data_IF_403880174801
#
_entry.id   IF_403880174801
#
_cell.length_a   1.000
_cell.length_b   1.000
_cell.length_c   1.000
_cell.angle_alpha   90.00
_cell.angle_beta   90.00
_cell.angle_gamma   90.00
#
_symmetry.space_group_name_H-M   'P 1'
#
loop_
_entity.id
_entity.type
_entity.pdbx_description
1 polymer ?
#
# COMPACT_ATOMS: atom_id res chain seq x y z
N UNK A 1 44.02 4.60 45.56
CA UNK A 1 43.60 4.10 45.26
C UNK A 1 43.34 3.23 43.91
N UNK A 2 43.86 2.29 43.27
CA UNK A 2 44.27 2.13 42.16
C UNK A 2 42.64 1.67 41.61
N UNK A 3 42.09 1.81 40.87
CA UNK A 3 40.68 1.69 39.90
C UNK A 3 41.15 1.07 39.32
N UNK A 4 40.78 -0.49 38.86
CA UNK A 4 41.31 -1.49 38.38
C UNK A 4 41.04 -1.17 36.74
N UNK A 5 42.28 -0.82 35.96
CA UNK A 5 41.84 -0.68 34.42
C UNK A 5 40.54 -1.90 34.52
N UNK A 6 40.70 -2.90 34.69
CA UNK A 6 39.25 -3.92 34.45
C UNK A 6 37.95 -3.34 34.55
N UNK A 7 37.51 -2.05 35.22
CA UNK A 7 36.26 -1.91 35.96
C UNK A 7 36.13 -0.62 34.89
N UNK A 8 37.34 0.63 34.30
CA UNK A 8 36.74 1.29 33.38
C UNK A 8 36.55 0.57 32.16
N UNK A 9 37.22 -0.60 31.51
CA UNK A 9 36.76 -1.23 30.47
C UNK A 9 35.74 -1.86 30.59
N UNK A 10 35.20 -2.62 31.76
CA UNK A 10 33.86 -3.12 31.74
C UNK A 10 32.63 -1.86 31.19
N UNK A 11 32.86 -0.40 32.08
CA UNK A 11 32.08 0.79 32.33
C UNK A 11 32.15 0.86 30.49
N UNK A 12 33.00 1.11 29.98
CA UNK A 12 32.96 1.24 28.94
C UNK A 12 32.35 0.46 27.49
N UNK A 13 32.79 -0.62 27.65
CA UNK A 13 31.31 -1.78 27.19
C UNK A 13 30.37 -1.37 27.16
N UNK A 14 30.07 -1.37 28.67
CA UNK A 14 28.31 -1.15 29.05
C UNK A 14 27.96 0.05 28.14
N UNK A 15 28.65 1.27 27.98
CA UNK A 15 28.16 2.23 27.28
C UNK A 15 28.25 2.33 25.39
N UNK A 16 28.27 0.79 25.05
CA UNK A 16 28.62 0.80 23.71
C UNK A 16 27.16 -0.20 23.05
N UNK A 17 26.14 -0.44 23.99
CA UNK A 17 25.19 -0.96 24.13
C UNK A 17 24.15 -0.46 23.34
N UNK A 18 24.26 1.04 23.76
CA UNK A 18 22.49 1.82 23.65
C UNK A 18 22.41 2.04 22.56
N UNK A 19 23.62 2.05 21.30
CA UNK A 19 23.20 2.24 20.12
C UNK A 19 21.92 1.28 19.53
N UNK A 20 20.62 1.00 19.93
CA UNK A 20 19.57 0.57 19.43
C UNK A 20 19.14 1.54 18.55
N UNK A 21 19.70 1.92 17.27
CA UNK A 21 18.82 2.17 15.90
C UNK A 21 17.61 1.99 15.87
N UNK A 22 16.41 2.24 16.58
CA UNK A 22 15.08 2.18 16.03
C UNK A 22 14.93 2.87 14.47
N UNK A 23 15.31 1.98 13.71
CA UNK A 23 14.85 2.02 12.43
C UNK A 23 13.59 3.22 12.64
N UNK A 24 13.58 3.92 12.34
CA UNK A 24 12.05 4.93 12.20
C UNK A 24 11.54 4.21 10.96
N UNK A 25 10.87 3.67 11.08
CA UNK A 25 9.64 2.97 9.48
C UNK A 25 9.31 4.22 9.08
N UNK A 26 9.69 4.62 8.63
CA UNK A 26 9.60 5.84 7.57
C UNK A 26 8.32 5.28 6.69
N UNK A 27 7.32 5.60 6.75
CA UNK A 27 5.62 5.82 6.00
C UNK A 27 5.29 7.06 5.22
N UNK A 28 5.03 6.72 3.96
CA UNK A 28 4.57 7.70 3.45
C UNK A 28 3.15 7.93 3.02
N UNK A 29 2.45 8.93 3.67
CA UNK A 29 0.95 9.61 3.03
C UNK A 29 1.34 9.80 1.13
N UNK A 30 0.06 8.60 0.87
CA UNK A 30 -0.55 9.10 -0.73
C UNK A 30 -1.81 9.19 -0.73
N UNK A 31 -2.07 10.56 -1.01
CA UNK A 31 -3.75 10.86 -1.33
C UNK A 31 -3.89 10.38 -2.99
N UNK A 32 -4.63 8.99 -3.03
CA UNK A 32 -5.17 9.15 -4.44
C UNK A 32 -6.62 9.75 -4.64
N UNK A 33 -6.87 10.06 -6.45
CA UNK A 33 -7.98 10.49 -6.44
C UNK A 33 -8.56 9.84 -7.42
N UNK A 34 -10.09 9.50 -7.33
CA UNK A 34 -10.02 8.26 -8.82
C UNK A 34 -11.37 9.49 -8.87
N UNK A 35 -10.86 9.58 -10.67
CA UNK A 35 -11.80 10.77 -11.01
C UNK A 35 -12.98 9.86 -12.31
N UNK A 36 -13.85 10.64 -12.78
CA UNK A 36 -14.57 10.24 -14.06
C UNK A 36 -15.48 9.07 -13.98
N UNK A 37 -15.88 9.32 -12.45
CA UNK A 37 -16.90 8.30 -11.86
C UNK A 37 -18.69 8.56 -12.22
N UNK A 38 -19.06 7.69 -13.15
CA UNK A 38 -20.36 8.55 -13.59
C UNK A 38 -21.60 7.87 -13.15
N UNK A 39 -21.43 6.79 -11.94
CA UNK A 39 -22.40 6.10 -11.42
C UNK A 39 -21.86 5.82 -10.04
N UNK A 40 -23.01 5.67 -8.78
CA UNK A 40 -22.68 5.61 -7.45
C UNK A 40 -23.05 4.07 -7.00
N UNK A 41 -23.08 3.33 -8.43
CA UNK A 41 -24.14 2.11 -8.19
C UNK A 41 -22.54 1.23 -7.86
N UNK A 42 -22.95 -0.02 -7.09
CA UNK A 42 -21.50 -0.98 -6.71
C UNK A 42 -20.63 -0.47 -6.29
N UNK A 43 -19.28 -0.71 -6.38
CA UNK A 43 -17.96 -0.69 -5.59
C UNK A 43 -17.29 -0.01 -6.39
N UNK A 44 -16.05 0.59 -5.86
CA UNK A 44 -14.40 0.43 -6.49
C UNK A 44 -13.60 -0.47 -6.35
N UNK A 45 -13.17 -1.12 -7.01
CA UNK A 45 -11.95 -1.78 -6.15
C UNK A 45 -11.10 -1.35 -6.78
N UNK A 46 -9.93 -1.54 -5.71
CA UNK A 46 -8.32 -0.95 -5.54
C UNK A 46 -7.67 -2.45 -5.40
N UNK A 47 -6.83 -2.54 -6.27
CA UNK A 47 -5.52 -3.61 -5.82
C UNK A 47 -3.91 -2.55 -5.73
N UNK A 48 -3.21 -3.01 -4.78
CA UNK A 48 -2.21 -2.38 -4.69
C UNK A 48 -0.94 -3.19 -5.01
N UNK A 49 -0.04 -2.97 -5.79
CA UNK A 49 1.11 -4.44 -5.73
C UNK A 49 2.18 -3.37 -5.49
N UNK A 50 2.89 -4.13 -4.79
CA UNK A 50 4.29 -3.60 -4.67
C UNK A 50 5.83 -4.35 -5.01
N UNK A 51 5.56 -5.30 -5.88
CA UNK A 51 6.34 -5.85 -6.97
C UNK A 51 5.68 -6.22 -8.06
N UNK A 52 6.38 -6.68 -9.04
CA UNK A 52 6.13 -6.96 -10.65
C UNK A 52 5.92 -8.45 -10.51
N UNK A 53 6.72 -9.51 -9.14
CA UNK A 53 5.96 -10.22 -9.09
C UNK A 53 4.17 -10.59 -8.27
N UNK A 54 4.16 -9.92 -7.36
CA UNK A 54 2.54 -9.45 -7.10
C UNK A 54 1.86 -9.23 -7.87
N UNK A 55 2.08 -8.31 -9.05
CA UNK A 55 1.35 -7.75 -10.11
C UNK A 55 0.93 -8.99 -11.43
N UNK A 56 2.36 -9.79 -11.84
CA UNK A 56 1.80 -10.51 -12.75
C UNK A 56 1.19 -11.74 -12.11
N UNK A 57 1.72 -12.22 -10.71
CA UNK A 57 0.75 -13.31 -10.25
C UNK A 57 -0.67 -13.19 -9.51
N UNK A 58 -1.05 -11.77 -9.41
CA UNK A 58 -2.44 -11.00 -9.47
C UNK A 58 -3.09 -11.52 -7.89
N UNK A 59 -1.56 -11.46 -7.06
CA UNK A 59 -1.76 -11.49 -5.75
C UNK A 59 -1.23 -9.81 -5.49
N UNK A 60 -2.12 -9.08 -4.78
CA UNK A 60 -2.09 -7.61 -4.20
C UNK A 60 -1.34 -7.59 -2.98
N UNK A 61 -0.63 -6.69 -2.64
CA UNK A 61 -0.40 -6.69 -1.13
C UNK A 61 -1.60 -6.54 -0.15
N UNK A 62 -2.72 -5.51 -0.99
CA UNK A 62 -3.67 -5.16 -0.45
C UNK A 62 -5.01 -4.96 -1.51
N UNK A 63 -5.78 -4.85 -0.78
CA UNK A 63 -7.05 -4.86 -1.61
C UNK A 63 -8.05 -4.10 -0.59
N UNK A 64 -8.55 -3.05 -1.96
CA UNK A 64 -9.31 -1.93 -0.82
C UNK A 64 -10.73 -1.82 -1.63
N UNK A 65 -11.77 -1.65 -0.89
CA UNK A 65 -13.18 -1.53 -1.43
C UNK A 65 -13.82 0.17 -1.19
N UNK A 66 -13.82 0.63 -2.19
CA UNK A 66 -14.43 2.29 -1.85
C UNK A 66 -15.61 2.10 -2.80
N UNK A 67 -15.83 3.11 -1.76
CA UNK A 67 -17.58 3.29 -1.90
C UNK A 67 -17.81 4.67 -3.36
N UNK A 68 -18.11 4.35 -4.14
CA UNK A 68 -17.97 5.16 -5.05
C UNK A 68 -19.06 6.54 -5.09
N UNK A 69 -18.76 7.79 -5.25
CA UNK A 69 -18.93 9.38 -5.25
C UNK A 69 -19.01 9.97 -6.85
N UNK A 70 -20.09 10.59 -7.11
CA UNK A 70 -20.27 10.92 -8.58
C UNK A 70 -19.01 11.54 -9.09
N UNK A 71 -18.51 11.94 -10.08
CA UNK A 71 -17.35 12.73 -10.41
C UNK A 71 -16.42 12.12 -10.17
N UNK A 72 -15.69 11.96 -8.76
CA UNK A 72 -14.56 11.95 -8.12
C UNK A 72 -14.78 11.24 -6.23
N UNK A 73 -13.85 10.82 -6.45
CA UNK A 73 -13.82 9.99 -4.89
C UNK A 73 -12.06 10.25 -4.45
N UNK A 74 -11.72 10.43 -3.17
CA UNK A 74 -10.10 10.28 -2.92
C UNK A 74 -9.84 9.46 -1.46
N UNK A 75 -9.02 9.30 -1.81
CA UNK A 75 -8.65 7.54 -0.43
C UNK A 75 -7.13 8.60 0.13
N UNK A 76 -6.85 8.44 1.23
CA UNK A 76 -5.91 8.28 1.52
C UNK A 76 -5.01 7.23 2.02
N UNK A 77 -3.72 6.67 1.84
CA UNK A 77 -2.97 5.37 1.86
C UNK A 77 -1.81 5.61 2.89
N UNK A 78 -1.26 4.86 3.58
CA UNK A 78 -0.20 5.25 4.15
C UNK A 78 0.71 3.47 3.58
N UNK A 79 2.20 4.01 2.94
CA UNK A 79 2.95 3.02 2.25
C UNK A 79 4.01 3.19 2.76
N UNK A 80 4.87 1.91 2.67
CA UNK A 80 6.46 1.83 3.14
C UNK A 80 7.03 3.04 1.83
N UNK A 81 7.91 3.40 1.92
CA UNK A 81 9.07 3.54 0.37
C UNK A 81 8.94 2.76 -0.34
N UNK A 82 9.15 2.98 -1.49
CA UNK A 82 9.12 1.63 -2.74
C UNK A 82 8.19 2.41 -3.85
N UNK A 83 7.89 1.11 -4.78
CA UNK A 83 7.51 1.41 -6.18
C UNK A 83 5.92 0.71 -6.12
N UNK A 84 5.00 1.30 -6.66
CA UNK A 84 3.17 0.78 -6.44
C UNK A 84 2.88 0.18 -7.63
N UNK A 85 2.50 -0.36 -7.81
CA UNK A 85 1.15 -0.24 -9.16
C UNK A 85 -0.01 0.00 -8.49
N UNK A 86 -1.25 0.12 -8.85
CA UNK A 86 -2.71 0.77 -8.71
C UNK A 86 -3.54 0.04 -9.86
N UNK A 87 -4.29 -0.96 -9.41
CA UNK A 87 -5.23 -1.79 -10.57
C UNK A 87 -6.76 -1.47 -9.69
N UNK A 88 -7.53 -0.94 -10.46
CA UNK A 88 -8.85 -0.06 -10.65
C UNK A 88 -9.52 -0.10 -10.96
N UNK A 89 -10.98 -1.24 -10.41
CA UNK A 89 -12.63 -1.34 -11.47
C UNK A 89 -13.47 -1.12 -10.61
N UNK A 90 -14.30 -0.23 -11.81
CA UNK A 90 -15.94 -0.02 -10.90
C UNK A 90 -16.80 -1.09 -10.87
N UNK A 91 -16.57 -1.97 -10.06
CA UNK A 91 -17.72 -2.98 -10.00
C UNK A 91 -18.98 -2.75 -9.82
N UNK A 92 -19.53 -2.62 -10.61
CA UNK A 92 -21.02 -1.82 -10.67
C UNK A 92 -22.12 -2.77 -10.33
N UNK A 93 -21.69 -4.25 -10.51
CA UNK A 93 -22.65 -5.36 -10.42
C UNK A 93 -23.05 -5.72 -9.38
N UNK A 94 -21.49 -5.27 -8.29
CA UNK A 94 -20.81 -5.92 -6.79
C UNK A 94 -20.80 -7.38 -7.07
N UNK A 95 -20.27 -8.29 -8.54
CA UNK A 95 -19.92 -9.12 -8.62
C UNK A 95 -18.46 -9.52 -7.92
N UNK A 96 -17.90 -8.67 -7.43
CA UNK A 96 -16.56 -8.81 -7.40
C UNK A 96 -15.48 -9.33 -8.30
N UNK A 97 -15.93 -9.20 -9.59
CA UNK A 97 -14.77 -9.78 -10.37
C UNK A 97 -14.96 -8.53 -11.81
N UNK A 98 -14.06 -7.95 -12.38
CA UNK A 98 -14.04 -7.14 -13.41
C UNK A 98 -14.70 -7.88 -14.80
N UNK A 99 -16.01 -7.52 -15.34
CA UNK A 99 -16.88 -8.42 -16.18
C UNK A 99 -16.33 -7.54 -17.66
N UNK A 100 -16.38 -8.84 -18.38
CA UNK A 100 -15.41 -8.87 -19.98
C UNK A 100 -16.83 -9.59 -20.54
N UNK A 101 -16.61 -8.81 -21.91
CA UNK A 101 -17.49 -9.43 -22.66
C UNK A 101 -16.80 -10.52 -23.04
N UNK A 102 -17.47 -11.32 -24.41
CA UNK A 102 -16.24 -12.75 -25.13
C UNK A 102 -15.27 -12.64 -25.65
N UNK A 103 -14.91 -11.60 -26.10
CA UNK A 103 -13.56 -11.75 -26.24
C UNK A 103 -12.44 -11.08 -25.54
N UNK A 104 -12.46 -10.67 -24.20
CA UNK A 104 -12.26 -10.54 -23.17
C UNK A 104 -11.95 -9.02 -23.07
N UNK A 105 -12.69 -8.03 -23.94
CA UNK A 105 -12.74 -6.52 -23.51
C UNK A 105 -13.41 -6.04 -22.66
N UNK A 106 -13.12 -5.38 -21.29
CA UNK A 106 -14.05 -5.02 -19.92
C UNK A 106 -15.31 -4.29 -20.39
N UNK A 107 -16.00 -4.58 -19.86
CA UNK A 107 -17.33 -3.88 -19.46
C UNK A 107 -17.37 -2.63 -18.80
N UNK A 108 -16.73 -3.18 -17.74
CA UNK A 108 -16.50 -2.18 -16.68
C UNK A 108 -15.96 -1.37 -16.59
N UNK A 109 -16.02 0.06 -16.14
CA UNK A 109 -14.82 0.89 -15.85
C UNK A 109 -13.41 0.58 -15.23
N UNK A 110 -12.18 0.63 -15.75
CA UNK A 110 -11.12 0.34 -14.81
C UNK A 110 -10.05 1.53 -15.09
N UNK A 111 -8.86 1.14 -14.42
CA UNK A 111 -7.97 1.72 -14.62
C UNK A 111 -6.09 1.72 -13.69
N UNK A 112 -5.04 2.15 -14.42
CA UNK A 112 -4.04 1.68 -13.94
C UNK A 112 -3.01 3.08 -13.59
#
# INVERSE_FOLDING_TARGET
MKLNKLFITILMMMFFNVFCFAEANEVCKVQLTITNIQTTEGKIIMSIHDSDKSFSKRIPLETLCIIPEISSVSCELILAPGEYAFCIYHDTNSNGELDTNLVGIPKESFGF
#
